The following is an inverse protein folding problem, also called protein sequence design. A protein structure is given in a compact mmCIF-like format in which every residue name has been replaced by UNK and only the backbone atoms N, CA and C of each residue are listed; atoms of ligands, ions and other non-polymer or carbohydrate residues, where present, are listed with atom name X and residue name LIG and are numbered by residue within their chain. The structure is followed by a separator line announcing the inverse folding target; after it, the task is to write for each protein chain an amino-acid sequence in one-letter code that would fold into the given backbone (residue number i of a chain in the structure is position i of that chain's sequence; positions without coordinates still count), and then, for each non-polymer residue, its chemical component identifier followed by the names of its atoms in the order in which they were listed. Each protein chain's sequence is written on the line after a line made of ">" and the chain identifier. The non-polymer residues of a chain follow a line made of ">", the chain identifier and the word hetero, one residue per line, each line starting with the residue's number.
data_IF_281456494944
#
_entry.id   IF_281456494944
#
_cell.length_a   1.000
_cell.length_b   1.000
_cell.length_c   1.000
_cell.angle_alpha   90.00
_cell.angle_beta   90.00
_cell.angle_gamma   90.00
#
_symmetry.space_group_name_H-M   'P 1'
#
loop_
_entity.id
_entity.type
_entity.pdbx_description
1 polymer ?
#
# COMPACT_ATOMS: atom_id res chain seq x y z
N UNK A 1 -22.20 10.57 21.29
CA UNK A 1 -21.25 12.07 21.42
C UNK A 1 -19.70 11.26 21.03
N UNK A 2 -19.98 10.74 19.62
CA UNK A 2 -18.74 10.35 18.62
C UNK A 2 -18.06 11.50 17.89
N UNK A 3 -16.42 11.60 18.30
CA UNK A 3 -15.89 12.58 17.64
C UNK A 3 -15.21 11.83 16.40
N UNK A 4 -16.34 12.49 14.92
CA UNK A 4 -15.63 12.39 13.87
C UNK A 4 -14.71 13.33 13.79
N UNK A 5 -13.01 12.69 13.76
CA UNK A 5 -12.39 13.68 13.27
C UNK A 5 -12.60 13.95 11.56
N UNK A 6 -12.49 15.39 11.17
CA UNK A 6 -12.81 16.05 9.91
C UNK A 6 -11.24 15.89 9.73
N UNK A 7 -10.90 15.00 8.73
CA UNK A 7 -9.67 15.27 8.08
C UNK A 7 -9.28 16.97 7.55
N UNK A 8 -8.47 17.28 8.30
CA UNK A 8 -8.28 18.48 7.11
C UNK A 8 -7.95 18.05 6.00
N UNK A 9 -8.35 19.15 4.91
CA UNK A 9 -7.97 19.02 3.89
C UNK A 9 -6.37 19.08 3.03
N UNK A 10 -5.69 19.85 4.31
CA UNK A 10 -4.53 19.75 3.70
C UNK A 10 -3.56 18.63 3.74
N UNK A 11 -4.17 17.64 4.85
CA UNK A 11 -3.08 16.53 5.38
C UNK A 11 -4.45 15.43 5.45
N UNK A 12 -5.10 15.08 4.26
CA UNK A 12 -6.38 14.25 4.31
C UNK A 12 -5.49 12.70 3.26
N UNK A 13 -5.86 11.32 3.21
CA UNK A 13 -4.94 11.01 1.91
C UNK A 13 -5.32 10.83 0.75
N UNK A 14 -6.59 11.93 0.50
CA UNK A 14 -6.52 12.62 -1.24
C UNK A 14 -5.84 13.61 -1.35
N UNK A 15 -4.60 13.91 -0.57
CA UNK A 15 -3.63 15.04 -0.91
C UNK A 15 -2.40 14.74 -1.37
N UNK A 16 -1.91 13.16 -1.21
CA UNK A 16 -0.67 13.02 -1.39
C UNK A 16 -1.14 12.59 -3.13
N UNK A 17 0.30 13.83 -3.92
CA UNK A 17 0.00 13.66 -5.40
C UNK A 17 0.71 12.23 -5.92
N UNK A 18 0.63 11.47 -7.13
CA UNK A 18 0.96 10.16 -7.52
C UNK A 18 2.34 10.16 -6.99
N UNK A 19 3.19 11.73 -7.62
CA UNK A 19 4.64 12.01 -7.20
C UNK A 19 5.24 11.91 -5.67
N UNK A 20 4.40 12.12 -4.89
CA UNK A 20 4.51 11.87 -3.41
C UNK A 20 4.31 10.55 -3.16
N UNK A 21 3.85 9.91 -3.91
CA UNK A 21 3.54 8.18 -3.24
C UNK A 21 4.52 7.76 -4.08
N UNK A 22 5.55 8.07 -5.08
CA UNK A 22 6.10 7.12 -5.54
C UNK A 22 7.46 7.43 -5.08
N UNK A 23 7.40 9.12 -4.49
CA UNK A 23 8.95 9.33 -4.08
C UNK A 23 8.69 8.36 -2.08
N UNK A 24 7.29 7.72 -1.44
CA UNK A 24 8.00 7.69 -0.54
C UNK A 24 7.72 6.26 -0.83
N UNK A 25 7.53 5.20 -1.74
CA UNK A 25 8.01 3.60 -2.65
C UNK A 25 9.04 3.81 -2.78
N UNK A 26 9.61 4.78 -3.47
CA UNK A 26 11.18 4.58 -3.28
C UNK A 26 12.09 4.48 -1.81
N UNK A 27 11.91 5.45 -1.23
CA UNK A 27 12.20 5.78 0.38
C UNK A 27 12.29 4.31 1.04
N UNK A 28 10.66 3.92 0.79
CA UNK A 28 10.99 2.29 1.53
C UNK A 28 11.58 1.26 0.78
N UNK A 29 11.57 1.59 -0.35
CA UNK A 29 12.42 0.40 -1.09
C UNK A 29 14.07 0.24 -0.79
N UNK A 30 14.49 1.64 -0.63
CA UNK A 30 15.75 2.24 -0.41
C UNK A 30 16.54 1.81 1.27
N UNK A 31 15.42 1.87 2.31
CA UNK A 31 15.08 1.00 3.51
C UNK A 31 15.35 0.15 3.77
N UNK A 32 14.44 -1.02 2.65
CA UNK A 32 14.64 -2.37 2.83
C UNK A 32 14.99 -3.28 1.49
N UNK A 33 15.87 -2.89 0.69
CA UNK A 33 16.24 -3.44 -0.74
C UNK A 33 16.32 -4.78 -0.90
N UNK A 34 16.01 -5.75 0.06
CA UNK A 34 15.94 -7.11 -0.02
C UNK A 34 15.04 -7.57 -0.16
N UNK A 35 13.67 -6.93 0.29
CA UNK A 35 12.21 -7.07 0.38
C UNK A 35 11.28 -6.97 -0.63
N UNK A 36 11.79 -5.85 -0.95
CA UNK A 36 11.34 -5.44 -2.63
C UNK A 36 11.95 -6.04 -4.11
N UNK A 37 13.06 -6.29 -3.80
CA UNK A 37 14.03 -7.10 -4.65
C UNK A 37 13.25 -8.67 -4.84
N UNK A 38 12.47 -9.08 -4.06
CA UNK A 38 11.80 -10.34 -4.02
C UNK A 38 10.58 -10.00 -4.25
N UNK A 39 9.74 -9.00 -4.78
CA UNK A 39 8.65 -8.64 -5.12
C UNK A 39 8.23 -9.69 -6.33
N UNK A 40 6.91 -10.25 -5.97
CA UNK A 40 6.56 -10.81 -7.16
C UNK A 40 5.58 -9.56 -7.92
N UNK A 41 5.67 -9.86 -9.47
CA UNK A 41 4.86 -9.61 -9.95
C UNK A 41 3.72 -8.72 -9.87
N UNK A 42 2.86 -9.51 -8.85
CA UNK A 42 1.85 -8.73 -8.60
C UNK A 42 1.85 -7.76 -7.38
N UNK A 43 3.00 -8.11 -6.50
CA UNK A 43 3.24 -7.05 -5.41
C UNK A 43 3.45 -5.84 -6.67
N UNK A 44 4.34 -5.60 -7.37
CA UNK A 44 4.64 -4.73 -8.36
C UNK A 44 3.55 -4.26 -8.91
N UNK A 45 2.57 -4.67 -9.38
CA UNK A 45 0.78 -4.07 -9.16
C UNK A 45 0.30 -3.40 -8.43
N UNK A 46 0.48 -4.01 -7.27
CA UNK A 46 -0.23 -3.50 -6.57
C UNK A 46 0.65 -1.73 -5.71
N UNK A 47 1.98 -1.90 -5.80
CA UNK A 47 2.69 -0.79 -6.12
C UNK A 47 2.18 0.39 -7.22
N UNK A 48 1.94 0.12 -8.14
CA UNK A 48 1.23 0.76 -9.18
C UNK A 48 -0.11 1.12 -8.58
N UNK A 49 -0.63 0.54 -8.17
CA UNK A 49 -2.25 1.14 -8.18
C UNK A 49 -2.45 2.03 -6.73
N UNK A 50 -1.15 1.69 -5.45
CA UNK A 50 -0.84 2.59 -4.63
C UNK A 50 -0.24 3.79 -5.28
N UNK A 51 0.60 3.72 -6.17
CA UNK A 51 1.19 5.19 -6.76
C UNK A 51 0.02 6.19 -7.37
N UNK A 52 -0.85 5.00 -8.34
CA UNK A 52 -2.02 6.04 -8.96
C UNK A 52 -2.90 6.57 -7.67
N UNK A 53 -3.21 6.22 -6.72
CA UNK A 53 -4.06 6.41 -5.34
C UNK A 53 -5.09 5.74 -5.48
N UNK A 54 -5.11 4.40 -6.14
CA UNK A 54 -6.21 3.05 -6.33
C UNK A 54 -6.51 2.82 -4.60
N UNK A 55 -4.93 2.66 -4.79
CA UNK A 55 -5.05 2.13 -2.94
C UNK A 55 -4.53 2.68 -2.03
N UNK A 56 -4.57 2.56 -0.73
CA UNK A 56 -3.76 3.22 0.15
C UNK A 56 -2.46 1.68 0.59
N UNK A 57 -1.64 2.48 1.09
CA UNK A 57 -0.54 1.42 1.72
C UNK A 57 -0.89 0.63 2.53
N UNK A 58 -2.03 0.72 3.89
CA UNK A 58 -2.31 -0.97 4.22
C UNK A 58 -3.57 -1.97 3.27
N UNK A 59 -3.68 -1.27 2.29
CA UNK A 59 -4.62 -2.42 1.29
C UNK A 59 -3.09 -3.30 0.35
N UNK A 60 -2.32 -2.08 0.44
CA UNK A 60 -1.71 -3.49 -0.37
C UNK A 60 -0.60 -3.65 0.90
N UNK A 61 -0.43 -3.29 1.94
CA UNK A 61 0.38 -4.64 2.78
C UNK A 61 -0.95 -5.75 2.80
N UNK A 62 -2.22 -5.30 2.73
CA UNK A 62 -3.64 -6.61 3.16
C UNK A 62 -3.09 -7.78 1.84
N UNK A 63 -3.21 -6.93 1.00
CA UNK A 63 -3.14 -8.06 -0.38
C UNK A 63 -1.77 -8.37 -0.94
N UNK A 64 -0.88 -8.09 -0.10
CA UNK A 64 0.89 -8.50 -0.05
C UNK A 64 0.50 -9.57 0.88
N UNK A 65 0.10 -9.49 1.95
CA UNK A 65 0.12 -10.68 3.34
C UNK A 65 -0.95 -11.41 3.39
N UNK A 66 -1.78 -10.97 2.35
CA UNK A 66 -2.90 -11.98 1.99
C UNK A 66 -2.44 -13.25 1.68
N UNK A 67 -2.76 -14.35 2.03
CA UNK A 67 -1.79 -15.68 1.68
C UNK A 67 -3.34 -15.80 0.47
N UNK A 68 -1.72 -16.38 -0.86
CA UNK A 68 -2.05 -16.78 -2.36
C UNK A 68 -3.69 -18.08 -1.83
N UNK A 69 -4.80 -17.69 -1.69
CA UNK A 69 -5.65 -18.75 -1.06
C UNK A 69 -5.46 -20.04 -1.31
N UNK A 70 -4.76 -20.57 -0.27
CA UNK A 70 -4.30 -21.85 -0.15
C UNK A 70 -6.18 -21.95 1.04
N UNK A 71 -7.16 -22.68 0.17
CA UNK A 71 -8.55 -23.02 1.26
C UNK A 71 -7.60 -24.01 2.30
N UNK A 72 -7.53 -23.42 3.34
CA UNK A 72 -7.20 -24.61 4.85
C UNK A 72 -8.68 -25.19 4.43
N UNK A 73 -8.71 -26.52 3.63
CA UNK A 73 -9.53 -27.71 3.68
C UNK A 73 -9.40 -27.96 5.38
N UNK A 74 -10.06 -27.40 6.46
CA UNK A 74 -10.08 -27.50 7.06
C UNK A 74 -11.64 -28.85 7.47
N UNK A 75 -10.84 -30.09 7.26
CA UNK A 75 -11.73 -31.58 7.82
C UNK A 75 -13.09 -31.24 9.22
#
# INVERSE_FOLDING_TARGET
>A
MAQKATPDPRFGPSAQTPQQRAHVLRQMQAANPTLYARASAYVQRLYGRYVAGELSWPDVCALRDAPMHLPSYQR
#
